data_IF_480254436551
#
_entry.id   IF_480254436551
#
_cell.length_a   1.000
_cell.length_b   1.000
_cell.length_c   1.000
_cell.angle_alpha   90.00
_cell.angle_beta   90.00
_cell.angle_gamma   90.00
#
_symmetry.space_group_name_H-M   'P 1'
#
loop_
_entity.id
_entity.type
_entity.pdbx_description
1 polymer ?
#
# COMPACT_ATOMS: atom_id res chain seq x y z
N UNK A 1 37.68 -21.43 -12.50
CA UNK A 1 38.38 -20.01 -13.07
C UNK A 1 36.97 -19.20 -14.35
N UNK A 2 36.28 -18.63 -12.84
CA UNK A 2 35.00 -17.49 -13.74
C UNK A 2 35.15 -16.61 -12.83
N UNK A 3 36.05 -15.78 -13.13
CA UNK A 3 36.24 -14.66 -12.24
C UNK A 3 35.32 -13.58 -12.62
N UNK A 4 33.79 -13.62 -12.42
CA UNK A 4 33.03 -11.86 -12.95
C UNK A 4 33.34 -11.29 -12.36
N UNK A 5 34.26 -9.85 -13.10
CA UNK A 5 34.81 -8.69 -12.59
C UNK A 5 33.18 -8.19 -11.95
N UNK A 6 33.68 -7.55 -10.86
CA UNK A 6 32.51 -6.69 -9.73
C UNK A 6 32.01 -5.85 -10.94
N UNK A 7 32.40 -5.23 -11.47
CA UNK A 7 32.22 -3.70 -12.36
C UNK A 7 31.20 -4.05 -12.98
N UNK A 8 30.89 -5.06 -13.65
CA UNK A 8 30.20 -5.27 -14.58
C UNK A 8 28.55 -5.78 -14.07
N UNK A 9 28.66 -5.44 -12.53
CA UNK A 9 27.07 -5.73 -12.19
C UNK A 9 26.70 -3.85 -11.22
N UNK A 10 27.81 -3.43 -11.25
CA UNK A 10 27.34 -1.83 -11.12
C UNK A 10 26.79 -1.48 -12.14
N UNK A 11 27.47 -1.59 -13.41
CA UNK A 11 27.35 -0.83 -14.99
C UNK A 11 25.61 -1.19 -15.29
N UNK A 12 25.31 -2.44 -14.71
CA UNK A 12 23.97 -2.73 -15.37
C UNK A 12 22.54 -2.10 -14.08
N UNK A 13 23.14 -1.52 -13.11
CA UNK A 13 22.51 -1.33 -11.79
C UNK A 13 22.54 0.06 -11.92
N UNK A 14 23.21 1.00 -12.47
CA UNK A 14 23.75 2.23 -12.99
C UNK A 14 23.02 2.79 -14.37
N UNK A 15 23.00 1.46 -15.50
CA UNK A 15 22.26 1.91 -16.67
C UNK A 15 20.64 1.27 -16.27
N UNK A 16 20.53 0.95 -15.35
CA UNK A 16 19.18 0.92 -15.33
C UNK A 16 18.20 2.28 -14.59
N UNK A 17 18.80 2.88 -13.64
CA UNK A 17 18.97 4.15 -12.72
C UNK A 17 18.78 4.94 -13.69
N UNK A 18 19.90 5.14 -14.82
CA UNK A 18 20.03 6.28 -15.59
C UNK A 18 18.84 6.03 -17.18
N UNK A 19 18.62 4.81 -17.33
CA UNK A 19 17.29 4.53 -17.95
C UNK A 19 16.08 4.55 -17.66
N UNK A 20 15.89 4.48 -16.06
CA UNK A 20 14.55 5.25 -15.63
C UNK A 20 14.63 6.58 -15.65
N UNK A 21 15.58 7.31 -15.12
CA UNK A 21 15.81 8.15 -14.68
C UNK A 21 15.50 9.20 -16.44
N UNK A 22 16.07 8.63 -17.94
CA UNK A 22 15.64 9.28 -18.76
C UNK A 22 14.37 8.67 -19.83
N UNK A 23 13.70 7.50 -18.50
CA UNK A 23 12.07 7.32 -19.36
C UNK A 23 11.45 8.45 -18.40
N UNK A 24 11.78 8.41 -17.03
CA UNK A 24 10.84 9.59 -16.38
C UNK A 24 11.16 10.59 -16.55
N UNK A 25 12.36 11.20 -17.49
CA UNK A 25 12.56 12.59 -18.05
C UNK A 25 11.97 12.18 -19.12
N UNK A 26 11.84 11.44 -20.52
CA UNK A 26 11.25 11.81 -21.47
C UNK A 26 9.82 11.75 -21.59
N UNK A 27 9.05 10.96 -20.82
CA UNK A 27 7.77 11.01 -20.55
C UNK A 27 7.33 12.19 -20.19
N UNK A 28 8.45 13.26 -19.11
CA UNK A 28 8.34 14.87 -19.02
C UNK A 28 8.16 15.60 -20.25
N UNK A 29 9.28 15.31 -20.88
CA UNK A 29 9.59 16.21 -22.16
C UNK A 29 8.10 16.05 -23.65
N UNK A 30 7.63 14.89 -23.01
CA UNK A 30 6.74 14.40 -24.49
C UNK A 30 5.51 15.16 -23.93
N UNK A 31 4.99 14.97 -22.74
CA UNK A 31 3.84 15.97 -21.82
C UNK A 31 4.29 16.91 -21.92
N UNK A 32 5.26 17.92 -22.08
CA UNK A 32 5.43 19.30 -21.81
C UNK A 32 5.15 19.43 -23.04
N UNK A 33 5.48 18.86 -24.34
CA UNK A 33 5.33 19.26 -25.88
C UNK A 33 3.80 18.93 -26.18
N UNK A 34 2.91 18.07 -25.48
CA UNK A 34 1.23 18.52 -26.03
C UNK A 34 0.32 19.12 -24.96
N UNK A 35 1.33 20.10 -24.51
CA UNK A 35 0.53 21.40 -23.98
C UNK A 35 0.19 22.69 -24.54
N UNK A 36 -0.14 23.62 -25.37
CA UNK A 36 -0.52 24.58 -25.75
C UNK A 36 -0.36 25.92 -24.86
N UNK A 37 0.34 26.72 -24.39
CA UNK A 37 -0.11 27.52 -23.25
C UNK A 37 -0.98 28.69 -23.76
N UNK A 38 -1.70 29.36 -22.83
CA UNK A 38 -2.84 30.42 -22.84
C UNK A 38 -2.25 31.77 -23.47
N UNK A 39 -3.30 32.69 -23.39
CA UNK A 39 -3.90 33.15 -22.37
C UNK A 39 -5.69 33.78 -22.88
N UNK A 40 -6.15 33.79 -21.32
CA UNK A 40 -7.83 34.54 -21.29
C UNK A 40 -7.49 35.99 -21.73
N UNK A 41 -8.20 36.75 -22.82
CA UNK A 41 -8.54 37.89 -22.75
C UNK A 41 -9.48 37.85 -23.85
N UNK A 42 -10.88 38.18 -23.43
CA UNK A 42 -11.91 38.86 -23.79
C UNK A 42 -12.74 39.09 -25.48
N UNK A 43 -13.76 38.18 -25.52
CA UNK A 43 -14.65 38.99 -25.89
C UNK A 43 -14.93 40.06 -27.11
N UNK A 44 -13.72 39.90 -28.45
CA UNK A 44 -13.74 41.30 -29.07
C UNK A 44 -13.95 40.97 -30.54
N UNK A 45 -13.75 39.42 -30.60
CA UNK A 45 -13.42 38.99 -32.28
C UNK A 45 -14.35 37.74 -32.98
N UNK A 46 -15.73 38.07 -32.41
CA UNK A 46 -16.60 37.15 -32.41
C UNK A 46 -17.17 37.10 -34.08
N UNK A 47 -17.08 39.13 -34.09
CA UNK A 47 -17.95 39.06 -36.18
C UNK A 47 -16.76 39.35 -36.87
N UNK A 48 -16.05 39.38 -37.12
CA UNK A 48 -15.05 39.86 -38.05
C UNK A 48 -14.17 38.21 -39.00
N UNK A 49 -14.61 37.27 -38.63
CA UNK A 49 -14.11 36.21 -38.97
C UNK A 49 -14.82 34.92 -40.07
N UNK A 50 -16.51 35.66 -40.31
CA UNK A 50 -17.33 34.93 -40.81
C UNK A 50 -16.69 35.67 -42.63
N UNK A 51 -16.34 36.12 -43.29
CA UNK A 51 -16.04 36.10 -44.24
C UNK A 51 -15.00 35.57 -44.85
N UNK A 52 -14.14 34.98 -44.16
CA UNK A 52 -12.19 34.76 -44.65
C UNK A 52 -12.87 33.64 -44.87
N UNK A 53 -13.68 32.78 -44.23
CA UNK A 53 -13.59 31.05 -43.97
C UNK A 53 -14.25 30.61 -45.21
N UNK A 54 -14.07 31.05 -46.63
CA UNK A 54 -14.77 30.63 -48.14
C UNK A 54 -13.42 30.26 -49.01
N UNK A 55 -12.38 30.56 -48.99
CA UNK A 55 -11.42 30.89 -50.38
C UNK A 55 -10.19 30.28 -49.80
N UNK A 56 -9.83 29.44 -48.81
CA UNK A 56 -8.74 28.51 -48.87
C UNK A 56 -8.72 27.40 -48.55
N UNK A 57 -9.81 26.15 -49.51
CA UNK A 57 -9.58 24.87 -49.77
C UNK A 57 -8.67 24.87 -50.57
N UNK A 58 -7.22 24.47 -50.06
CA UNK A 58 -5.97 24.15 -50.96
C UNK A 58 -4.88 23.84 -49.64
N UNK A 59 -4.98 22.50 -49.46
CA UNK A 59 -3.18 21.82 -49.55
C UNK A 59 -2.57 21.87 -48.40
N UNK A 60 -2.90 21.02 -47.34
CA UNK A 60 -2.11 21.17 -46.90
C UNK A 60 -2.44 19.42 -45.73
N UNK A 61 -1.14 18.85 -45.89
CA UNK A 61 -0.63 17.31 -45.63
C UNK A 61 -1.43 16.58 -44.11
N UNK A 62 -2.37 15.53 -44.29
CA UNK A 62 -2.26 14.54 -43.40
C UNK A 62 -1.21 14.41 -42.89
N UNK A 63 -0.88 14.71 -42.02
CA UNK A 63 0.23 13.97 -41.52
C UNK A 63 -0.55 13.25 -40.08
N UNK A 64 -1.23 11.80 -41.08
CA UNK A 64 -1.50 11.03 -39.60
C UNK A 64 -0.47 10.33 -38.77
N UNK A 65 -0.56 11.49 -37.75
CA UNK A 65 0.48 10.80 -36.43
C UNK A 65 -0.26 9.76 -35.84
N UNK A 66 0.75 8.54 -36.70
CA UNK A 66 0.46 6.87 -36.27
C UNK A 66 0.63 6.25 -34.69
N UNK A 67 1.19 7.68 -34.01
CA UNK A 67 1.41 7.20 -32.41
C UNK A 67 0.83 8.30 -31.72
N UNK A 68 -1.06 8.10 -31.41
CA UNK A 68 -1.44 8.38 -30.17
C UNK A 68 -0.78 8.53 -29.11
N UNK A 69 -0.18 9.36 -28.10
CA UNK A 69 0.14 8.82 -26.27
C UNK A 69 -0.68 9.35 -25.75
N UNK A 70 -2.03 8.21 -25.17
CA UNK A 70 -2.68 7.94 -24.31
C UNK A 70 -2.59 7.92 -22.55
N UNK A 71 -1.38 8.88 -22.28
CA UNK A 71 -1.20 8.41 -20.83
C UNK A 71 -2.21 8.66 -19.67
N UNK A 72 -3.06 9.51 -19.71
CA UNK A 72 -4.13 9.45 -18.54
C UNK A 72 -4.84 8.28 -18.51
N UNK A 73 -4.94 7.58 -19.54
CA UNK A 73 -5.43 5.88 -19.73
C UNK A 73 -4.95 5.14 -18.68
N UNK A 74 -3.61 5.28 -19.04
CA UNK A 74 -2.55 4.33 -18.14
C UNK A 74 -2.18 4.87 -17.39
N UNK A 75 -2.16 5.94 -16.67
CA UNK A 75 -1.52 7.02 -16.04
C UNK A 75 -1.53 5.97 -14.04
N UNK A 76 -2.02 5.65 -14.00
CA UNK A 76 -2.49 4.55 -12.82
C UNK A 76 -1.60 3.08 -12.55
N UNK A 77 -1.90 2.68 -13.67
CA UNK A 77 -1.00 1.06 -13.77
C UNK A 77 0.29 1.12 -13.53
N UNK A 78 0.54 2.00 -14.52
CA UNK A 78 1.70 2.60 -15.30
C UNK A 78 2.89 2.73 -13.76
N UNK A 79 2.19 3.73 -13.15
CA UNK A 79 3.37 4.51 -11.78
C UNK A 79 3.56 3.66 -11.07
N UNK A 80 1.83 2.89 -10.67
CA UNK A 80 2.12 1.69 -9.67
C UNK A 80 3.35 0.79 -9.94
N UNK A 81 3.48 0.30 -11.68
CA UNK A 81 4.44 -0.58 -11.81
C UNK A 81 5.88 -0.27 -11.68
N UNK A 82 5.97 1.16 -12.30
CA UNK A 82 7.37 1.89 -11.85
C UNK A 82 7.93 1.85 -10.24
N UNK A 83 6.85 2.37 -9.57
CA UNK A 83 7.27 1.99 -8.26
C UNK A 83 7.38 0.82 -7.48
N UNK A 84 6.44 -0.54 -8.23
CA UNK A 84 6.89 -1.69 -7.59
C UNK A 84 8.26 -1.56 -8.42
N UNK A 85 8.74 -1.53 -9.24
CA UNK A 85 10.06 -1.94 -10.44
C UNK A 85 10.97 -1.03 -9.36
N UNK A 86 10.98 0.21 -9.22
CA UNK A 86 11.88 1.09 -8.62
C UNK A 86 12.36 0.16 -6.92
N UNK A 87 11.31 -0.33 -5.88
CA UNK A 87 10.90 -0.85 -4.91
C UNK A 87 12.46 -2.01 -4.98
N UNK A 88 11.81 -2.72 -6.26
CA UNK A 88 13.17 -4.05 -6.68
C UNK A 88 14.07 -3.81 -6.56
N UNK A 89 14.56 -3.17 -7.61
CA UNK A 89 15.85 -2.67 -8.08
C UNK A 89 16.39 -2.05 -6.76
N UNK A 90 15.76 -1.25 -6.50
CA UNK A 90 16.33 -0.68 -4.90
C UNK A 90 17.10 -1.97 -4.07
N UNK A 91 16.00 -2.98 -3.61
CA UNK A 91 16.39 -4.20 -2.83
C UNK A 91 17.37 -5.16 -3.51
N UNK A 92 17.53 -5.39 -4.46
CA UNK A 92 18.41 -5.74 -5.65
C UNK A 92 19.92 -5.16 -5.34
N UNK A 93 20.05 -3.84 -5.24
CA UNK A 93 20.83 -3.22 -5.11
C UNK A 93 21.59 -3.12 -3.72
N UNK A 94 21.04 -3.19 -2.56
CA UNK A 94 20.82 -3.39 -0.97
C UNK A 94 21.65 -4.63 -1.00
N UNK A 95 21.19 -5.63 -1.63
CA UNK A 95 21.62 -6.91 -1.92
C UNK A 95 23.24 -7.16 -2.36
N UNK A 96 23.01 -6.31 -3.45
CA UNK A 96 24.72 -6.47 -3.91
C UNK A 96 26.07 -5.74 -3.22
N UNK A 97 25.48 -5.08 -2.23
CA UNK A 97 25.75 -4.24 -1.59
C UNK A 97 26.23 -4.76 0.33
N UNK A 98 26.65 -5.87 0.13
CA UNK A 98 27.05 -7.25 1.51
C UNK A 98 27.29 -6.30 2.58
N UNK A 99 27.26 -5.00 3.16
CA UNK A 99 27.59 -3.99 3.86
C UNK A 99 26.20 -3.16 4.61
N UNK A 100 25.95 -3.02 3.72
CA UNK A 100 24.58 -2.22 3.74
C UNK A 100 23.42 -2.73 4.84
N UNK A 101 22.82 -3.55 4.50
CA UNK A 101 22.03 -4.56 5.15
C UNK A 101 22.69 -5.41 6.61
N UNK A 102 23.56 -5.30 6.44
CA UNK A 102 24.12 -6.23 8.13
C UNK A 102 24.14 -4.89 9.13
N UNK A 103 24.00 -3.25 8.86
CA UNK A 103 23.58 -2.55 9.89
C UNK A 103 22.22 -1.88 9.68
N UNK A 104 21.63 -1.57 9.05
CA UNK A 104 20.23 -1.23 8.51
C UNK A 104 19.90 -2.14 8.21
N UNK A 105 18.11 -2.57 8.38
CA UNK A 105 17.03 -2.77 7.91
C UNK A 105 16.88 -2.34 6.47
N UNK A 106 16.54 -3.38 5.56
CA UNK A 106 15.34 -3.16 4.02
C UNK A 106 14.68 -2.14 4.48
N UNK A 107 13.82 -2.45 5.02
CA UNK A 107 12.58 -0.87 5.23
C UNK A 107 13.16 0.08 5.57
N UNK A 108 14.09 0.32 6.22
CA UNK A 108 14.71 1.50 6.16
C UNK A 108 14.92 2.40 5.15
N UNK A 109 15.97 1.52 4.96
CA UNK A 109 16.49 1.83 3.17
C UNK A 109 15.49 2.36 2.56
N UNK A 110 14.30 1.27 2.29
CA UNK A 110 13.35 1.53 1.23
C UNK A 110 12.42 2.58 1.60
N UNK A 111 12.53 3.84 2.56
CA UNK A 111 12.25 4.62 3.11
C UNK A 111 13.17 5.78 3.04
N UNK A 112 13.93 5.80 2.87
CA UNK A 112 15.33 6.57 2.58
C UNK A 112 15.10 6.52 0.78
N UNK A 113 14.99 5.73 0.41
CA UNK A 113 15.08 6.00 -1.11
C UNK A 113 13.47 6.40 -1.27
N UNK A 114 12.54 6.19 -0.91
CA UNK A 114 11.31 6.99 -1.57
C UNK A 114 11.19 8.17 -0.70
N UNK A 115 12.65 8.88 0.08
CA UNK A 115 11.92 10.05 1.39
C UNK A 115 12.74 11.00 0.26
N UNK A 116 14.04 10.89 -0.77
CA UNK A 116 14.93 11.19 -1.64
C UNK A 116 14.02 11.34 -3.15
N UNK A 117 13.29 10.29 -3.23
CA UNK A 117 12.19 10.32 -4.65
C UNK A 117 11.22 11.61 -4.70
N UNK A 118 10.54 11.26 -3.30
CA UNK A 118 9.67 12.40 -3.33
C UNK A 118 10.11 14.02 -3.02
N UNK A 119 11.83 13.81 -2.25
CA UNK A 119 12.18 15.16 -2.45
C UNK A 119 12.19 15.71 -3.98
N UNK A 120 13.09 15.01 -4.63
CA UNK A 120 13.19 15.11 -5.97
C UNK A 120 11.84 15.94 -6.64
N UNK A 121 10.97 15.02 -6.40
CA UNK A 121 9.68 15.54 -7.34
C UNK A 121 9.14 16.94 -6.49
N UNK A 122 9.30 17.05 -5.38
CA UNK A 122 8.86 18.43 -4.84
C UNK A 122 9.37 19.59 -5.15
N UNK A 123 11.38 19.22 -5.68
CA UNK A 123 12.21 20.34 -5.87
C UNK A 123 11.64 20.52 -7.63
N UNK A 124 11.28 19.67 -8.00
CA UNK A 124 11.14 20.00 -9.64
C UNK A 124 9.09 20.70 -9.96
N UNK A 125 9.01 20.70 -8.85
CA UNK A 125 7.42 22.09 -8.85
C UNK A 125 6.32 21.30 -9.40
N UNK A 126 6.81 19.54 -9.39
CA UNK A 126 5.68 18.98 -9.92
C UNK A 126 4.44 19.18 -9.05
N UNK A 127 2.99 19.29 -9.58
CA UNK A 127 2.25 19.37 -8.40
C UNK A 127 1.26 17.93 -9.17
N UNK A 128 1.22 17.16 -9.62
CA UNK A 128 0.99 15.59 -10.11
C UNK A 128 0.82 15.27 -8.54
N UNK A 129 -0.15 14.97 -8.16
CA UNK A 129 -1.11 14.20 -7.00
C UNK A 129 -0.32 12.93 -6.46
N UNK A 130 0.35 12.88 -5.71
CA UNK A 130 0.94 11.26 -5.58
C UNK A 130 -0.17 10.22 -5.62
N UNK A 131 0.24 9.45 -7.26
CA UNK A 131 -1.01 8.50 -7.53
C UNK A 131 -1.13 7.08 -6.76
N UNK A 132 -0.68 7.00 -6.01
CA UNK A 132 -0.85 6.09 -4.53
C UNK A 132 -1.43 6.73 -3.42
N UNK A 133 -2.90 6.52 -3.91
CA UNK A 133 -4.41 6.59 -2.70
C UNK A 133 -4.40 5.50 -1.86
N UNK A 134 -4.81 5.75 -0.84
CA UNK A 134 -5.34 4.90 -0.07
C UNK A 134 -6.17 3.75 -0.61
N UNK A 135 -7.08 3.61 -0.93
CA UNK A 135 -7.79 2.58 -1.69
C UNK A 135 -7.24 1.94 -2.68
N UNK A 136 -6.24 2.61 -3.74
CA UNK A 136 -5.06 1.55 -4.45
C UNK A 136 -4.65 0.95 -3.74
N UNK A 137 -4.15 1.40 -2.56
CA UNK A 137 -3.14 0.04 -1.62
C UNK A 137 -3.96 -0.92 -1.18
N UNK A 138 -5.10 -0.75 -0.47
CA UNK A 138 -5.58 -1.20 0.15
C UNK A 138 -6.79 -2.36 -0.85
N UNK A 139 -6.82 -1.88 -2.10
CA UNK A 139 -7.87 -3.03 -2.87
C UNK A 139 -6.64 -3.85 -3.60
N UNK A 140 -5.34 -3.08 -4.14
CA UNK A 140 -4.86 -3.86 -5.56
C UNK A 140 -3.36 -4.23 -4.35
N UNK A 141 -2.65 -3.85 -3.83
CA UNK A 141 -1.57 -3.82 -3.50
C UNK A 141 -1.49 -5.10 -2.23
N UNK A 142 -2.30 -4.74 -0.96
CA UNK A 142 -2.69 -5.23 0.11
C UNK A 142 -3.33 -6.82 0.04
N UNK A 143 -4.66 -7.37 -0.78
CA UNK A 143 -4.44 -8.51 -0.87
C UNK A 143 -3.82 -9.60 -1.25
N UNK A 144 -2.65 -9.31 -2.41
CA UNK A 144 -1.86 -10.13 -2.35
C UNK A 144 -0.56 -10.25 -1.59
N UNK A 145 -0.26 -9.42 -0.64
CA UNK A 145 0.55 -9.27 0.20
C UNK A 145 0.02 -9.82 1.54
N UNK A 146 -1.25 -9.97 1.89
CA UNK A 146 -1.81 -11.39 2.96
C UNK A 146 -2.08 -11.81 2.96
N UNK A 147 -2.19 -12.81 1.69
CA UNK A 147 -2.32 -14.02 0.58
C UNK A 147 -0.75 -14.54 1.43
N UNK A 148 -0.01 -13.72 0.40
CA UNK A 148 1.61 -14.18 0.51
C UNK A 148 2.16 -14.66 2.18
N UNK A 149 1.74 -13.59 2.65
CA UNK A 149 2.09 -13.91 4.46
C UNK A 149 0.96 -15.08 5.18
N UNK A 150 -0.22 -15.18 4.92
CA UNK A 150 -1.13 -15.98 6.06
C UNK A 150 -0.61 -17.73 4.72
N UNK A 151 -0.18 -17.82 3.07
CA UNK A 151 -0.03 -19.23 2.56
C UNK A 151 1.25 -19.50 3.54
N UNK A 152 2.30 -18.98 3.36
CA UNK A 152 3.46 -19.28 4.17
C UNK A 152 3.69 -19.44 5.33
N UNK A 153 2.55 -19.19 6.16
CA UNK A 153 2.34 -19.12 8.12
C UNK A 153 2.37 -20.64 8.55
N UNK A 154 3.30 -21.30 9.03
CA UNK A 154 3.37 -22.58 9.95
C UNK A 154 1.94 -23.08 10.27
N UNK A 155 0.82 -23.62 9.89
CA UNK A 155 -0.52 -23.77 10.29
C UNK A 155 -0.68 -24.36 11.50
N UNK A 156 0.37 -25.23 11.66
CA UNK A 156 0.39 -25.91 13.35
C UNK A 156 0.95 -26.00 14.44
N UNK A 157 1.98 -24.68 14.46
CA UNK A 157 2.17 -24.56 15.50
C UNK A 157 1.66 -22.98 15.60
N UNK A 158 1.33 -22.63 15.06
CA UNK A 158 0.22 -21.52 15.21
C UNK A 158 -1.25 -22.33 15.41
N UNK A 159 -2.14 -22.63 15.13
CA UNK A 159 -3.03 -23.16 15.82
C UNK A 159 -2.90 -23.85 16.96
N UNK A 160 -1.67 -24.91 17.38
CA UNK A 160 -1.70 -24.82 18.54
C UNK A 160 -1.80 -23.82 19.96
N UNK A 161 -0.92 -22.41 19.07
CA UNK A 161 -0.82 -21.32 20.64
C UNK A 161 -1.64 -20.34 20.01
N UNK A 162 -2.95 -20.63 19.16
CA UNK A 162 -3.51 -19.41 18.82
C UNK A 162 -4.40 -19.03 19.86
N UNK A 163 -4.76 -19.35 20.77
CA UNK A 163 -5.20 -18.23 22.42
C UNK A 163 -4.23 -17.40 22.87
N UNK A 164 -2.92 -17.72 22.65
CA UNK A 164 -1.42 -16.08 23.20
C UNK A 164 -1.42 -15.77 21.95
N UNK A 165 -1.75 -16.44 20.97
CA UNK A 165 -1.62 -15.02 19.44
C UNK A 165 -2.78 -14.01 19.45
N UNK A 166 -3.79 -14.43 19.85
CA UNK A 166 -5.28 -13.98 20.00
C UNK A 166 -5.29 -12.49 20.97
N UNK A 167 -4.47 -13.14 22.26
CA UNK A 167 -4.88 -12.20 23.20
C UNK A 167 -3.65 -11.06 23.00
N UNK A 168 -2.62 -11.20 22.52
CA UNK A 168 -1.31 -10.44 22.62
C UNK A 168 -1.92 -9.35 21.06
N UNK A 169 -2.52 -9.92 19.73
CA UNK A 169 -2.73 -9.61 18.86
C UNK A 169 -4.17 -8.39 18.71
N UNK A 170 -4.73 -8.99 19.93
CA UNK A 170 -6.06 -8.06 20.01
C UNK A 170 -5.62 -7.42 21.27
N UNK A 171 -6.17 -7.84 22.24
CA UNK A 171 -5.97 -7.65 23.39
C UNK A 171 -4.61 -6.41 23.82
N UNK A 172 -3.63 -6.81 23.15
CA UNK A 172 -2.23 -5.94 23.33
C UNK A 172 -2.10 -4.79 22.30
N UNK A 173 -2.76 -5.03 21.34
CA UNK A 173 -2.87 -3.98 20.01
C UNK A 173 -4.25 -3.19 20.53
N UNK A 174 -5.08 -3.25 21.22
CA UNK A 174 -5.91 -2.53 21.78
C UNK A 174 -5.13 -1.91 22.98
N UNK A 175 -5.02 -2.33 23.59
CA UNK A 175 -3.90 -1.78 25.29
C UNK A 175 -3.05 -0.50 24.36
N UNK A 176 -2.06 -1.10 23.10
CA UNK A 176 -1.50 -0.09 22.73
C UNK A 176 -2.15 1.18 22.15
N UNK A 177 -3.00 0.78 21.07
CA UNK A 177 -3.49 1.93 20.64
C UNK A 177 -4.30 3.01 21.82
N UNK A 178 -5.04 2.76 22.41
CA UNK A 178 -5.44 3.42 23.88
C UNK A 178 -4.49 4.06 24.36
N UNK A 179 -3.37 3.35 25.11
CA UNK A 179 -1.82 3.64 25.74
C UNK A 179 -1.26 4.91 24.69
N UNK A 180 -1.10 4.67 23.31
CA UNK A 180 -0.32 5.72 22.80
C UNK A 180 -1.47 6.48 22.24
N UNK A 181 -2.83 6.54 22.09
CA UNK A 181 -3.90 7.67 21.94
C UNK A 181 -3.84 8.67 23.11
N UNK A 182 -3.82 7.72 24.64
CA UNK A 182 -4.26 8.70 25.78
C UNK A 182 -2.99 9.21 26.07
N UNK A 183 -1.82 8.73 25.79
CA UNK A 183 -0.48 9.33 26.11
C UNK A 183 -0.45 10.82 25.56
N UNK A 184 -0.58 10.43 24.20
CA UNK A 184 -0.40 11.71 22.96
C UNK A 184 -1.10 12.57 23.38
N UNK A 185 -2.49 12.40 24.14
CA UNK A 185 -3.86 13.75 24.37
C UNK A 185 -3.33 14.28 25.43
N UNK A 186 -2.73 13.54 26.86
CA UNK A 186 -2.21 14.11 27.70
C UNK A 186 -1.20 14.77 27.20
N UNK A 187 -0.01 14.78 26.77
CA UNK A 187 0.98 15.87 26.14
C UNK A 187 0.38 17.14 25.58
N UNK A 188 -0.75 16.86 24.45
CA UNK A 188 -1.63 18.15 23.79
C UNK A 188 -2.14 18.94 25.10
N UNK A 189 -2.32 18.40 26.37
CA UNK A 189 -3.60 19.33 27.32
C UNK A 189 -2.12 20.18 27.82
N UNK A 190 -1.18 19.82 28.12
CA UNK A 190 0.08 20.89 28.23
C UNK A 190 0.46 21.90 27.54
N UNK A 191 -0.35 22.78 28.76
CA UNK A 191 0.02 23.93 28.08
C UNK A 191 1.38 24.67 26.93
N UNK A 192 2.69 23.85 27.74
CA UNK A 192 3.69 24.45 26.81
C UNK A 192 3.50 24.26 25.54
N UNK A 193 2.89 23.15 25.01
CA UNK A 193 3.55 22.63 23.37
C UNK A 193 2.57 23.36 22.45
N UNK A 194 1.32 24.08 23.01
CA UNK A 194 0.36 25.01 22.41
C UNK A 194 -0.65 23.74 21.33
N UNK A 195 -0.87 22.69 22.05
CA UNK A 195 -1.44 21.53 20.45
C UNK A 195 -2.62 21.67 21.26
N UNK A 196 -3.36 22.81 21.60
CA UNK A 196 -4.78 22.00 21.80
C UNK A 196 -5.96 22.15 21.52
N UNK A 197 -5.83 21.88 19.95
CA UNK A 197 -6.57 21.97 18.83
C UNK A 197 -7.04 20.39 18.38
N UNK A 198 -6.16 19.89 18.73
CA UNK A 198 -5.88 18.01 18.68
C UNK A 198 -7.09 17.37 19.89
N UNK A 199 -7.84 17.24 19.05
CA UNK A 199 -9.14 16.14 19.85
C UNK A 199 -8.47 14.87 19.78
N UNK A 200 -9.35 13.85 21.16
CA UNK A 200 -8.64 12.68 21.91
C UNK A 200 -8.90 11.64 20.39
N UNK A 201 -9.60 12.12 19.59
CA UNK A 201 -10.14 10.53 18.16
C UNK A 201 -9.35 10.90 17.41
N UNK A 202 -8.69 11.83 17.18
CA UNK A 202 -7.33 11.97 16.28
C UNK A 202 -5.77 11.50 16.85
N UNK A 203 -5.71 11.41 17.98
CA UNK A 203 -4.88 11.12 18.63
C UNK A 203 -5.34 9.17 18.92
N UNK A 204 -6.87 8.86 19.36
CA UNK A 204 -6.82 7.62 18.99
C UNK A 204 -7.13 7.29 17.51
N UNK A 205 -7.06 7.64 16.23
CA UNK A 205 -6.91 7.43 15.39
C UNK A 205 -5.53 6.97 14.61
N UNK A 206 -5.08 8.17 15.35
CA UNK A 206 -3.22 8.04 15.28
C UNK A 206 -2.57 6.82 15.66
N UNK A 207 -2.97 6.65 17.14
CA UNK A 207 -2.70 5.48 17.70
C UNK A 207 -2.80 4.37 17.32
N UNK A 208 -4.10 4.27 16.62
CA UNK A 208 -4.43 2.69 15.77
C UNK A 208 -3.13 2.93 14.34
N UNK A 209 -3.24 3.70 13.68
CA UNK A 209 -1.73 3.52 12.71
C UNK A 209 -0.64 3.43 12.73
N UNK A 210 -0.41 3.63 14.33
CA UNK A 210 1.26 3.13 14.80
C UNK A 210 1.55 2.17 15.49
N UNK A 211 -0.45 1.52 16.20
CA UNK A 211 -0.01 0.44 16.80
C UNK A 211 0.47 -1.33 16.45
N UNK A 212 0.01 -0.57 14.62
CA UNK A 212 0.60 -2.40 13.73
C UNK A 212 1.99 -1.92 13.96
N UNK A 213 2.73 -3.56 14.40
CA UNK A 213 3.67 -3.80 14.68
C UNK A 213 4.42 -4.59 13.63
N UNK A 214 5.23 -4.52 13.06
CA UNK A 214 6.11 -5.23 11.86
C UNK A 214 7.31 -5.74 12.42
N UNK A 215 7.40 -7.36 12.68
CA UNK A 215 8.23 -7.92 13.42
C UNK A 215 9.25 -8.22 12.14
N UNK A 216 9.65 -8.18 10.91
CA UNK A 216 10.30 -8.68 10.51
C UNK A 216 11.80 -8.84 10.14
N UNK A 217 11.86 -6.88 10.83
CA UNK A 217 13.56 -7.10 11.41
C UNK A 217 14.10 -7.79 12.85
N UNK A 218 13.14 -7.95 13.57
CA UNK A 218 13.20 -8.63 14.38
C UNK A 218 13.19 -10.75 14.09
N UNK A 219 12.18 -10.77 13.77
CA UNK A 219 12.82 -12.06 12.99
C UNK A 219 13.58 -12.63 12.46
N UNK A 220 14.14 -11.33 11.70
CA UNK A 220 15.08 -12.15 11.45
C UNK A 220 16.55 -12.32 11.95
N UNK A 221 16.79 -11.27 12.45
CA UNK A 221 17.61 -11.13 14.02
C UNK A 221 17.82 -12.81 14.42
N UNK A 222 16.13 -13.30 15.23
CA UNK A 222 15.43 -14.37 16.10
C UNK A 222 16.35 -15.69 15.53
N UNK A 223 16.13 -15.33 14.20
CA UNK A 223 16.79 -17.10 12.94
C UNK A 223 17.94 -16.95 13.17
N UNK A 224 18.49 -16.06 13.08
CA UNK A 224 20.20 -15.61 12.92
C UNK A 224 20.54 -16.16 14.33
N UNK A 225 19.94 -16.29 15.30
CA UNK A 225 20.18 -16.82 16.73
C UNK A 225 19.70 -18.01 17.16
N UNK A 226 19.01 -18.25 16.70
CA UNK A 226 18.36 -19.99 16.52
C UNK A 226 17.03 -19.74 17.68
N UNK A 227 16.65 -18.73 18.06
CA UNK A 227 15.53 -18.17 18.43
C UNK A 227 14.32 -19.84 18.80
N UNK A 228 13.81 -20.06 19.62
CA UNK A 228 12.54 -21.22 19.71
C UNK A 228 11.88 -21.08 18.79
N UNK A 229 11.47 -21.82 17.76
CA UNK A 229 10.52 -21.79 16.91
C UNK A 229 8.98 -21.12 17.23
N UNK A 230 8.66 -21.58 18.40
CA UNK A 230 7.20 -21.51 19.37
C UNK A 230 7.48 -19.71 19.39
N UNK A 231 8.24 -19.10 19.92
CA UNK A 231 8.73 -17.59 19.95
C UNK A 231 8.60 -17.12 18.81
N UNK A 232 9.09 -17.79 17.86
CA UNK A 232 8.67 -17.09 16.48
C UNK A 232 7.63 -16.81 15.84
N UNK A 233 6.53 -17.94 16.18
CA UNK A 233 5.48 -17.95 15.55
C UNK A 233 4.50 -17.52 16.35
N UNK A 234 4.44 -17.24 17.51
CA UNK A 234 3.72 -15.91 18.35
C UNK A 234 3.85 -14.71 17.71
N UNK A 235 5.44 -14.35 17.79
CA UNK A 235 5.79 -12.70 17.33
C UNK A 235 5.13 -12.69 16.03
N UNK A 236 5.33 -13.82 14.68
CA UNK A 236 5.02 -13.34 13.56
C UNK A 236 3.22 -13.57 13.68
N UNK A 237 2.82 -14.28 14.44
CA UNK A 237 1.40 -14.40 14.73
C UNK A 237 0.35 -13.57 15.10
N UNK A 238 1.03 -12.91 16.12
CA UNK A 238 0.50 -11.34 16.48
C UNK A 238 0.99 -10.30 15.52
N UNK A 239 1.48 -10.39 14.60
CA UNK A 239 1.65 -9.14 13.67
C UNK A 239 0.79 -9.41 12.64
N UNK A 240 0.72 -10.38 12.28
CA UNK A 240 -0.37 -10.66 11.51
C UNK A 240 -1.65 -10.66 11.51
N UNK A 241 -2.13 -10.80 12.53
CA UNK A 241 -3.29 -10.50 13.34
C UNK A 241 -3.34 -8.81 13.91
N UNK A 242 -2.32 -8.24 14.30
CA UNK A 242 -2.57 -7.12 14.74
C UNK A 242 -2.76 -6.10 13.66
N UNK A 243 -1.92 -6.21 12.72
CA UNK A 243 -2.14 -5.22 10.86
C UNK A 243 -3.72 -5.32 10.78
N UNK A 244 -4.79 -6.97 11.43
CA UNK A 244 -6.02 -7.05 10.66
C UNK A 244 -6.73 -5.93 11.93
N UNK A 245 -6.46 -6.12 12.99
CA UNK A 245 -6.74 -5.33 13.86
C UNK A 245 -6.76 -3.93 14.01
N UNK A 246 -5.86 -3.03 13.74
CA UNK A 246 -5.59 -1.92 13.47
C UNK A 246 -6.38 -1.18 12.52
N UNK A 247 -6.11 -2.05 11.11
CA UNK A 247 -7.15 -1.68 10.14
C UNK A 247 -9.01 -1.45 10.46
N UNK A 248 -8.70 -2.16 11.44
CA UNK A 248 -10.48 -1.82 11.85
C UNK A 248 -10.96 -0.99 12.75
N UNK A 249 -9.54 -0.69 13.64
CA UNK A 249 -9.76 0.37 14.65
C UNK A 249 -9.36 1.68 13.61
N UNK A 250 -8.50 1.44 13.01
CA UNK A 250 -8.68 3.04 12.11
C UNK A 250 -9.89 3.25 11.17
N UNK A 251 -10.61 1.99 10.58
CA UNK A 251 -11.56 2.82 9.90
C UNK A 251 -12.91 2.77 10.91
N UNK A 252 -12.88 2.46 12.43
CA UNK A 252 -13.75 2.81 13.22
C UNK A 252 -13.53 4.32 13.74
N UNK A 253 -12.32 4.68 14.25
CA UNK A 253 -12.00 6.04 14.06
C UNK A 253 -12.58 7.20 13.44
N UNK A 254 -12.16 6.52 12.38
CA UNK A 254 -12.66 7.62 10.53
C UNK A 254 -13.62 7.82 10.73
N UNK A 255 -14.58 6.40 10.97
CA UNK A 255 -15.76 6.88 10.75
C UNK A 255 -16.81 7.69 12.34
N UNK A 256 -16.26 7.79 13.22
CA UNK A 256 -16.54 8.44 14.21
C UNK A 256 -15.92 9.81 14.26
N UNK A 257 -14.52 10.33 13.44
CA UNK A 257 -14.25 11.40 13.30
C UNK A 257 -15.17 12.29 12.41
N UNK A 258 -16.10 11.27 11.40
CA UNK A 258 -16.26 12.16 10.29
C UNK A 258 -18.19 12.43 11.07
N UNK A 259 -18.18 12.26 12.09
CA UNK A 259 -19.23 12.15 12.63
C UNK A 259 -19.90 13.50 13.76
N UNK A 260 -20.75 14.51 13.59
CA UNK A 260 -20.64 15.67 14.05
C UNK A 260 -20.70 15.85 16.01
N UNK A 261 -21.64 14.61 16.63
CA UNK A 261 -21.54 14.54 17.43
C UNK A 261 -21.57 13.04 18.53
N UNK A 262 -20.98 12.70 19.24
CA UNK A 262 -20.54 11.44 19.48
C UNK A 262 -21.54 11.12 20.74
N UNK A 263 -22.69 10.16 20.81
CA UNK A 263 -23.42 9.62 21.70
C UNK A 263 -22.59 8.42 22.68
N UNK A 264 -22.82 8.02 24.07
CA UNK A 264 -22.58 6.93 24.29
C UNK A 264 -23.28 5.97 23.95
N UNK A 265 -24.51 5.63 23.47
CA UNK A 265 -24.67 4.77 22.62
C UNK A 265 -23.78 4.34 21.31
N UNK A 266 -23.07 5.09 20.69
CA UNK A 266 -22.46 5.18 19.44
C UNK A 266 -21.49 4.31 19.95
N UNK A 267 -20.43 4.66 21.07
CA UNK A 267 -19.44 4.22 21.31
C UNK A 267 -19.49 2.39 21.84
N UNK A 268 -20.95 2.23 22.10
CA UNK A 268 -21.43 0.55 22.45
C UNK A 268 -21.86 0.03 21.05
N UNK A 269 -22.24 1.07 19.82
CA UNK A 269 -22.36 0.84 18.83
C UNK A 269 -21.21 -0.09 18.04
N UNK A 270 -19.70 0.84 18.20
CA UNK A 270 -18.61 0.84 17.57
C UNK A 270 -18.03 -0.30 17.98
N UNK A 271 -18.32 -0.49 19.74
CA UNK A 271 -17.58 -2.30 20.14
C UNK A 271 -17.91 -3.44 19.38
N UNK A 272 -19.72 -3.18 19.43
CA UNK A 272 -20.12 -4.30 18.35
C UNK A 272 -20.05 -4.52 16.98
N UNK A 273 -19.76 -3.18 16.40
CA UNK A 273 -19.47 -3.67 15.31
C UNK A 273 -17.78 -4.24 15.09
N UNK A 274 -16.90 -3.93 15.74
CA UNK A 274 -15.78 -4.27 15.62
C UNK A 274 -15.53 -6.01 15.56
N UNK A 275 -16.55 -6.57 16.43
CA UNK A 275 -17.14 -7.66 16.62
C UNK A 275 -17.50 -8.49 15.89
N UNK A 276 -18.38 -7.76 15.12
CA UNK A 276 -19.29 -8.00 13.81
C UNK A 276 -18.06 -7.82 12.40
N UNK A 277 -17.64 -6.90 12.31
CA UNK A 277 -16.60 -6.31 11.32
C UNK A 277 -15.41 -7.66 10.99
N UNK A 278 -15.24 -7.96 12.65
CA UNK A 278 -13.71 -9.32 13.01
C UNK A 278 -14.36 -10.53 12.31
N UNK A 279 -15.73 -11.23 13.28
CA UNK A 279 -15.73 -12.48 13.22
C UNK A 279 -16.93 -12.41 11.78
N UNK A 280 -16.88 -11.47 11.24
CA UNK A 280 -17.50 -11.59 9.74
C UNK A 280 -16.32 -11.82 8.84
N UNK A 281 -15.63 -10.86 8.87
CA UNK A 281 -14.33 -11.00 8.09
C UNK A 281 -14.08 -13.02 8.04
N UNK A 282 -13.87 -13.40 9.10
CA UNK A 282 -13.44 -14.74 9.83
C UNK A 282 -14.46 -15.84 8.72
N UNK A 283 -15.89 -15.38 9.24
CA UNK A 283 -16.95 -16.43 8.09
C UNK A 283 -16.42 -16.03 6.82
N UNK A 284 -16.21 -14.78 5.73
CA UNK A 284 -16.07 -14.74 4.48
C UNK A 284 -15.09 -16.16 4.10
N UNK A 285 -13.63 -15.33 4.92
CA UNK A 285 -12.87 -16.78 4.93
C UNK A 285 -12.79 -17.82 4.93
N UNK A 286 -13.67 -18.48 5.76
CA UNK A 286 -13.51 -19.34 5.97
C UNK A 286 -14.63 -20.55 4.82
N UNK A 287 -15.91 -19.83 4.40
CA UNK A 287 -16.41 -19.71 2.96
C UNK A 287 -15.52 -19.88 1.65
N UNK A 288 -15.01 -18.56 1.66
CA UNK A 288 -13.95 -18.72 0.58
C UNK A 288 -12.87 -20.04 0.60
N UNK A 289 -12.27 -20.17 1.65
CA UNK A 289 -11.04 -21.31 2.05
C UNK A 289 -11.41 -22.64 1.36
N UNK A 290 -12.90 -22.89 2.09
CA UNK A 290 -13.47 -23.96 2.16
C UNK A 290 -13.62 -24.68 0.49
N UNK A 291 -13.81 -23.30 -0.23
CA UNK A 291 -14.27 -23.72 -2.00
C UNK A 291 -13.32 -23.56 -2.44
N UNK A 292 -12.24 -22.67 -2.18
CA UNK A 292 -11.06 -23.20 -2.86
C UNK A 292 -10.04 -24.77 -2.17
N UNK A 293 -10.07 -25.25 -1.07
CA UNK A 293 -9.86 -26.12 -0.95
C UNK A 293 -10.46 -27.26 -1.95
N UNK A 294 -12.16 -27.11 -1.55
CA UNK A 294 -12.96 -28.24 -2.52
C UNK A 294 -12.61 -28.28 -3.92
N UNK A 295 -12.40 -27.17 -4.49
CA UNK A 295 -12.36 -26.67 -6.25
C UNK A 295 -10.82 -27.29 -6.26
N UNK A 296 -9.63 -27.21 -5.65
CA UNK A 296 -8.21 -27.87 -5.71
C UNK A 296 -8.26 -29.18 -5.28
N UNK A 297 -9.23 -29.65 -4.89
CA UNK A 297 -9.35 -31.43 -4.59
C UNK A 297 -9.71 -31.84 -6.19
N UNK A 298 -10.72 -31.31 -6.90
CA UNK A 298 -10.93 -31.75 -8.09
C UNK A 298 -10.09 -31.26 -9.47
N UNK A 299 -9.20 -30.42 -9.26
CA UNK A 299 -8.50 -30.03 -10.05
C UNK A 299 -7.02 -31.04 -10.32
N UNK A 300 -6.92 -31.91 -9.75
CA UNK A 300 -5.42 -33.08 -9.48
C UNK A 300 -4.94 -33.35 -11.18
N UNK A 301 -5.56 -33.28 -11.50
CA UNK A 301 -4.97 -33.37 -12.66
C UNK A 301 -4.42 -32.33 -13.87
N UNK A 302 -5.01 -31.33 -13.25
CA UNK A 302 -4.64 -29.83 -14.03
C UNK A 302 -3.27 -29.02 -13.13
N UNK A 303 -2.43 -29.44 -12.12
CA UNK A 303 -2.16 -28.67 -11.38
C UNK A 303 -1.00 -27.19 -11.38
N UNK A 304 -1.37 -27.00 -13.03
CA UNK A 304 -0.76 -25.53 -13.31
C UNK A 304 -1.89 -24.62 -12.71
N UNK A 305 -3.16 -24.54 -12.41
CA UNK A 305 -4.08 -23.52 -12.29
C UNK A 305 -4.18 -23.52 -10.81
N UNK A 306 -3.69 -24.93 -10.37
CA UNK A 306 -4.23 -24.59 -8.68
C UNK A 306 -3.96 -23.05 -7.71
N UNK A 307 -2.70 -22.60 -8.35
CA UNK A 307 -2.33 -21.31 -7.76
C UNK A 307 -2.87 -20.43 -8.19
N UNK A 308 -3.63 -20.29 -9.45
CA UNK A 308 -4.56 -19.11 -10.15
C UNK A 308 -5.89 -19.35 -9.19
N UNK A 309 -6.01 -20.33 -8.96
CA UNK A 309 -7.10 -20.51 -7.88
C UNK A 309 -7.09 -20.12 -6.74
N UNK A 310 -6.24 -20.42 -6.11
CA UNK A 310 -5.75 -20.15 -4.74
C UNK A 310 -5.72 -18.43 -4.65
N UNK A 311 -5.13 -17.49 -5.51
CA UNK A 311 -4.77 -16.22 -6.22
C UNK A 311 -6.36 -15.52 -6.01
N UNK A 312 -7.27 -16.64 -7.00
CA UNK A 312 -8.54 -15.47 -6.69
C UNK A 312 -9.55 -15.85 -5.80
N UNK A 313 -9.35 -16.88 -5.31
CA UNK A 313 -10.53 -17.34 -4.27
C UNK A 313 -9.86 -16.14 -3.01
N UNK A 314 -8.67 -16.02 -2.54
CA UNK A 314 -8.30 -14.87 -1.57
C UNK A 314 -8.59 -13.70 -2.17
N UNK A 315 -8.61 -13.50 -3.32
CA UNK A 315 -8.80 -11.49 -3.74
C UNK A 315 -10.60 -11.64 -3.64
N UNK A 316 -10.98 -12.51 -4.46
CA UNK A 316 -12.42 -12.82 -3.96
C UNK A 316 -13.17 -12.42 -2.25
N UNK A 317 -12.36 -13.34 -1.56
CA UNK A 317 -12.42 -13.49 -0.40
C UNK A 317 -12.64 -11.86 0.70
N UNK A 318 -11.36 -11.08 0.30
CA UNK A 318 -11.11 -10.13 0.72
C UNK A 318 -12.37 -8.96 -0.45
N UNK A 319 -12.29 -8.86 -1.47
CA UNK A 319 -13.43 -7.91 -2.25
C UNK A 319 -14.49 -7.76 -1.53
N UNK A 320 -15.33 -9.67 -1.45
CA UNK A 320 -16.33 -9.82 -0.53
C UNK A 320 -16.33 -8.94 0.50
N UNK A 321 -15.20 -9.33 1.58
CA UNK A 321 -15.34 -8.50 2.92
C UNK A 321 -15.36 -7.15 2.62
N UNK A 322 -15.04 -6.39 1.76
CA UNK A 322 -14.49 -5.10 1.55
C UNK A 322 -16.31 -4.19 1.58
N UNK A 323 -16.90 -5.35 0.29
CA UNK A 323 -17.88 -4.89 -0.31
C UNK A 323 -19.41 -4.97 0.89
N UNK A 324 -19.23 -6.30 1.98
CA UNK A 324 -20.01 -6.04 3.15
C UNK A 324 -19.28 -5.21 4.04
N UNK A 325 -18.70 -4.90 4.21
CA UNK A 325 -17.79 -3.47 5.09
C UNK A 325 -17.18 -4.60 6.17
N UNK A 326 -16.83 -5.88 6.23
CA UNK A 326 -16.58 -6.72 6.85
C UNK A 326 -14.32 -6.41 6.86
N UNK A 327 -13.91 -6.91 7.63
CA UNK A 327 -12.29 -7.17 7.51
C UNK A 327 -11.77 -7.51 6.17
N UNK A 328 -11.72 -7.38 5.23
CA UNK A 328 -10.89 -7.51 4.02
C UNK A 328 -9.92 -8.44 4.75
N UNK A 329 -8.51 -7.90 4.95
CA UNK A 329 -7.45 -8.36 6.04
C UNK A 329 -7.27 -9.91 6.58
N UNK A 330 -8.68 -9.96 7.50
CA UNK A 330 -8.95 -11.26 8.46
C UNK A 330 -10.07 -12.33 7.47
N UNK A 331 -10.31 -12.35 6.24
CA UNK A 331 -11.01 -12.80 5.49
C UNK A 331 -10.23 -13.70 4.84
#
# INVERSE_FOLDING_TARGET
MEHQRPGCKYAAALLAWSLLFSVLQATRVIALQGSPSMPQLEDVISENISWAAEEAQGNESSEHAFFSLDYQHVQVPFEITLWIMLASLAKIGFHLYNKLPSVVPESCLLIFVGLIMGGIIYGLNDKSPPVMDSDIFFLYLLPPIVLDAGYFMPSRPFFENIGTILLYAVVGTIWNVFGIGFSLYGICQVKAFRLQDVSLLHNLLFGSLIAAVDPVAVLAVFEEIHVNEKLHILVFGESLLNDAVTVVLYKLFRSFCEMPTIKTMDVFAGVGQFFVVGLGGVLVGLIFGMTAAFTTRFTKDIRVIEPLFVFLYSYLSYLTAEMFHLSGIVA
#
